data_IF_470969831248
#
_entry.id   IF_470969831248
#
_cell.length_a   1.000
_cell.length_b   1.000
_cell.length_c   1.000
_cell.angle_alpha   90.00
_cell.angle_beta   90.00
_cell.angle_gamma   90.00
#
_symmetry.space_group_name_H-M   'P 1'
#
loop_
_entity.id
_entity.type
_entity.pdbx_description
1 polymer ?
#
# COMPACT_ATOMS: atom_id res chain seq x y z
N UNK A 1 -11.63 14.37 26.89
CA UNK A 1 -10.74 13.81 26.14
C UNK A 1 -11.00 14.25 24.89
N UNK A 2 -10.39 15.05 23.90
CA UNK A 2 -11.00 14.50 22.20
C UNK A 2 -10.67 13.54 21.97
N UNK A 3 -11.11 12.76 20.62
CA UNK A 3 -10.84 11.45 19.47
C UNK A 3 -9.96 12.31 18.73
N UNK A 4 -8.99 11.59 18.12
CA UNK A 4 -8.09 11.95 17.57
C UNK A 4 -8.15 10.89 15.99
N UNK A 5 -8.59 11.46 15.08
CA UNK A 5 -8.69 10.13 13.57
C UNK A 5 -7.19 10.64 12.94
N UNK A 6 -6.91 9.83 12.19
CA UNK A 6 -5.80 9.65 11.51
C UNK A 6 -6.87 9.23 9.92
N UNK A 7 -6.67 9.81 8.98
CA UNK A 7 -7.21 9.29 7.52
C UNK A 7 -5.98 9.88 6.75
N UNK A 8 -4.60 8.82 6.39
CA UNK A 8 -3.67 9.38 5.35
C UNK A 8 -4.13 9.33 4.04
N UNK A 9 -3.24 9.99 3.22
CA UNK A 9 -3.56 9.89 2.26
C UNK A 9 -2.29 8.32 1.48
N UNK A 10 -3.00 7.61 0.46
CA UNK A 10 -2.48 6.13 0.44
C UNK A 10 -0.78 6.76 -1.04
N UNK A 11 -0.40 7.69 -0.78
CA UNK A 11 0.84 7.92 -1.78
C UNK A 11 1.69 7.94 -0.77
N UNK A 12 3.13 7.37 -1.82
CA UNK A 12 4.36 7.84 -0.26
C UNK A 12 5.30 9.33 -0.72
N UNK A 13 4.53 10.43 -0.29
CA UNK A 13 5.27 11.85 -0.05
C UNK A 13 6.48 11.73 0.77
N UNK A 14 7.00 13.06 0.81
CA UNK A 14 8.27 13.21 1.55
C UNK A 14 8.34 14.17 1.79
N UNK A 15 9.15 14.78 3.06
CA UNK A 15 9.51 16.19 3.20
C UNK A 15 9.75 17.00 2.39
N UNK A 16 9.93 17.07 1.43
CA UNK A 16 10.54 17.70 0.04
C UNK A 16 9.42 17.77 -1.06
N UNK A 17 8.88 16.80 -0.79
CA UNK A 17 7.08 16.58 -1.50
C UNK A 17 6.23 16.20 -0.67
N UNK A 18 5.52 17.28 0.63
CA UNK A 18 4.54 16.67 0.95
C UNK A 18 3.22 16.37 1.28
N UNK A 19 2.90 16.67 -0.44
CA UNK A 19 1.65 16.29 -0.99
C UNK A 19 1.50 15.44 -2.56
N UNK A 20 0.56 14.52 -2.86
CA UNK A 20 1.33 13.70 -4.13
C UNK A 20 0.44 14.76 -5.34
N UNK A 21 -0.06 16.09 -4.81
CA UNK A 21 0.03 16.64 -6.32
C UNK A 21 1.51 17.27 -7.15
N UNK A 22 2.82 17.13 -6.04
CA UNK A 22 4.22 17.15 -6.36
C UNK A 22 4.86 16.13 -6.72
N UNK A 23 4.50 15.38 -6.49
CA UNK A 23 5.35 14.00 -6.26
C UNK A 23 6.13 14.06 -7.73
N UNK A 24 7.47 14.03 -8.14
CA UNK A 24 7.77 14.25 -9.32
C UNK A 24 8.22 12.66 -10.53
N UNK A 25 7.46 12.82 -11.76
CA UNK A 25 8.14 11.52 -12.41
C UNK A 25 9.46 11.43 -12.81
N UNK A 26 10.08 10.63 -11.63
CA UNK A 26 11.40 10.20 -11.51
C UNK A 26 11.61 8.74 -12.57
N UNK A 27 10.99 7.94 -12.69
CA UNK A 27 10.72 6.78 -12.98
C UNK A 27 10.69 6.58 -14.45
N UNK A 28 11.37 7.66 -15.66
CA UNK A 28 10.72 7.40 -16.53
C UNK A 28 9.70 6.84 -17.22
N UNK A 29 8.45 7.23 -16.67
CA UNK A 29 7.37 6.39 -17.44
C UNK A 29 6.91 7.42 -18.27
N UNK A 30 7.05 7.03 -19.77
CA UNK A 30 6.91 8.00 -21.01
C UNK A 30 4.94 8.34 -20.71
N UNK A 31 4.43 8.19 -19.61
CA UNK A 31 3.37 9.17 -19.30
C UNK A 31 3.44 10.59 -19.62
N UNK A 32 2.51 11.08 -20.62
CA UNK A 32 3.07 12.92 -20.91
C UNK A 32 1.70 13.44 -19.50
N UNK A 33 2.96 13.79 -18.93
CA UNK A 33 2.41 14.03 -17.59
C UNK A 33 2.66 15.72 -17.83
N UNK A 34 1.62 16.92 -17.67
CA UNK A 34 1.93 18.20 -18.00
C UNK A 34 2.35 18.64 -16.44
N UNK A 35 3.85 19.36 -16.41
CA UNK A 35 4.64 19.53 -15.89
C UNK A 35 5.55 18.80 -14.97
N UNK A 36 5.98 17.71 -15.47
CA UNK A 36 6.52 16.08 -14.83
C UNK A 36 6.35 16.01 -13.30
N UNK A 37 5.09 15.82 -12.87
CA UNK A 37 4.64 15.20 -11.98
C UNK A 37 3.60 13.79 -12.52
N UNK A 38 3.43 13.19 -11.24
CA UNK A 38 2.69 11.52 -11.51
C UNK A 38 1.49 11.84 -11.24
N UNK A 39 1.09 13.56 -10.27
CA UNK A 39 -0.28 13.58 -10.76
C UNK A 39 -0.95 14.66 -12.07
N UNK A 40 -2.07 14.08 -12.47
CA UNK A 40 -3.16 13.45 -11.86
C UNK A 40 -3.21 12.06 -12.59
N UNK A 41 -2.08 11.79 -13.64
CA UNK A 41 -2.60 10.62 -14.49
C UNK A 41 -1.44 9.02 -14.09
N UNK A 42 -0.11 9.14 -13.34
CA UNK A 42 0.54 8.44 -13.06
C UNK A 42 0.92 8.15 -11.21
N UNK A 43 -0.05 8.18 -10.68
CA UNK A 43 -0.27 8.03 -9.37
C UNK A 43 -0.42 6.48 -8.88
N UNK A 44 -0.32 5.54 -9.65
CA UNK A 44 -0.41 4.15 -8.91
C UNK A 44 1.53 3.41 -8.84
N UNK A 45 2.40 3.83 -9.50
CA UNK A 45 3.56 3.49 -8.92
C UNK A 45 4.02 3.65 -7.46
N UNK A 46 3.26 5.07 -7.01
CA UNK A 46 3.47 6.10 -5.76
C UNK A 46 2.49 5.30 -4.48
N UNK A 47 1.72 4.50 -5.15
CA UNK A 47 0.58 3.79 -3.57
C UNK A 47 1.81 3.22 -2.85
N UNK A 48 1.09 3.29 -1.62
CA UNK A 48 1.94 2.60 -0.52
C UNK A 48 1.07 1.26 -0.37
N UNK A 49 2.52 0.36 -0.24
CA UNK A 49 1.86 -1.10 -0.06
C UNK A 49 0.72 -1.59 0.93
N UNK A 50 -0.09 -2.72 1.24
CA UNK A 50 -0.57 -3.26 2.45
C UNK A 50 0.62 -3.03 4.13
N UNK A 51 1.79 -3.51 3.97
CA UNK A 51 2.54 -3.49 4.63
C UNK A 51 3.04 -2.02 5.32
N UNK A 52 3.06 -1.26 4.36
CA UNK A 52 3.44 -0.19 4.90
C UNK A 52 2.41 0.78 5.68
N UNK A 53 1.26 0.63 4.94
CA UNK A 53 -0.59 0.84 5.58
C UNK A 53 -0.62 0.09 6.73
N UNK A 54 -0.52 -1.03 6.87
CA UNK A 54 -0.35 -1.34 8.43
C UNK A 54 0.24 -0.82 9.04
N UNK A 55 1.87 -1.09 8.70
CA UNK A 55 2.74 -0.60 9.77
C UNK A 55 2.00 0.80 9.86
N UNK A 56 2.13 1.48 9.88
CA UNK A 56 1.44 3.10 9.59
C UNK A 56 0.42 3.09 10.88
N UNK A 57 -0.60 2.17 10.28
CA UNK A 57 -1.98 2.44 11.40
C UNK A 57 -1.55 1.76 12.47
N UNK A 58 -0.86 0.74 13.09
CA UNK A 58 -0.64 0.27 14.12
C UNK A 58 0.26 1.11 14.72
N UNK A 59 1.40 1.82 14.24
CA UNK A 59 1.78 3.07 15.13
C UNK A 59 0.68 4.26 15.34
N UNK A 60 0.13 4.62 14.57
CA UNK A 60 -1.03 5.37 14.90
C UNK A 60 -1.88 5.21 16.29
N UNK A 61 -2.19 3.74 15.75
CA UNK A 61 -3.37 2.92 17.09
C UNK A 61 -2.53 2.91 18.25
N UNK A 62 -1.05 2.70 18.64
CA UNK A 62 -0.37 2.20 19.27
C UNK A 62 -0.13 3.95 20.21
N UNK A 63 0.15 5.04 19.48
CA UNK A 63 -0.32 6.51 19.84
C UNK A 63 -1.89 6.98 20.50
N UNK A 64 -2.91 5.95 20.09
CA UNK A 64 -3.93 6.49 20.90
C UNK A 64 -4.97 6.60 20.23
N UNK A 65 -4.59 6.71 18.89
CA UNK A 65 -5.69 7.53 17.85
C UNK A 65 -6.52 6.03 17.15
N UNK A 66 -7.64 5.77 17.02
CA UNK A 66 -8.82 4.96 17.39
C UNK A 66 -9.70 5.50 16.85
N UNK A 67 -9.63 6.33 15.22
CA UNK A 67 -10.30 6.57 14.49
C UNK A 67 -9.63 6.30 13.50
N UNK A 68 -9.66 5.18 12.63
CA UNK A 68 -8.42 4.73 11.55
C UNK A 68 -9.25 4.66 10.56
N UNK A 69 -8.52 5.20 9.47
CA UNK A 69 -9.20 4.95 7.69
C UNK A 69 -7.77 5.53 6.77
N UNK A 70 -8.51 5.64 5.71
CA UNK A 70 -7.87 6.27 4.31
C UNK A 70 -8.58 7.42 3.30
N UNK A 71 -7.68 7.75 2.93
CA UNK A 71 -8.30 9.30 1.94
C UNK A 71 -7.90 8.72 0.74
N UNK A 72 -7.26 10.16 -0.15
CA UNK A 72 -6.97 9.75 -1.51
C UNK A 72 -6.49 8.54 -1.79
N UNK A 73 -6.44 7.59 -2.96
CA UNK A 73 -5.88 6.34 -3.53
C UNK A 73 -6.40 5.59 -2.50
N UNK A 74 -7.96 5.75 -1.65
CA UNK A 74 -8.34 4.43 -1.03
C UNK A 74 -8.74 3.09 -1.71
N UNK A 75 -8.10 1.92 -1.33
CA UNK A 75 -8.71 0.59 -2.18
C UNK A 75 -9.17 -0.11 -1.02
N UNK A 76 -10.14 -1.87 -0.77
CA UNK A 76 -10.16 -2.34 0.01
C UNK A 76 -9.31 -2.94 0.57
N UNK A 77 -7.97 -3.45 0.23
CA UNK A 77 -6.85 -3.88 0.41
C UNK A 77 -6.33 -3.13 1.68
N UNK A 78 -6.17 -1.74 1.45
CA UNK A 78 -5.64 -1.03 2.63
C UNK A 78 -6.62 -0.81 3.85
N UNK A 79 -7.82 -0.86 3.89
CA UNK A 79 -8.96 -0.99 4.32
C UNK A 79 -8.54 -2.17 5.01
N UNK A 80 -8.86 -3.13 4.67
CA UNK A 80 -8.26 -4.75 5.18
C UNK A 80 -7.16 -4.90 5.98
N UNK A 81 -6.09 -4.15 5.57
CA UNK A 81 -5.09 -3.80 6.33
C UNK A 81 -4.68 -3.44 7.58
N UNK A 82 -5.46 -2.32 7.07
CA UNK A 82 -5.62 -1.29 8.73
C UNK A 82 -6.39 -1.79 9.81
N UNK A 83 -7.45 -3.00 9.39
CA UNK A 83 -8.38 -3.41 10.48
C UNK A 83 -7.73 -4.54 11.03
N UNK A 84 -6.36 -5.97 10.38
CA UNK A 84 -5.73 -6.29 10.79
C UNK A 84 -4.77 -5.75 11.33
N UNK A 85 -3.82 -4.88 11.31
CA UNK A 85 -2.79 -4.25 11.95
C UNK A 85 -3.11 -3.86 13.42
N UNK A 86 -4.53 -3.08 13.58
CA UNK A 86 -4.97 -3.18 15.11
C UNK A 86 -6.10 -4.54 15.87
N UNK A 87 -5.96 -5.35 14.90
CA UNK A 87 -6.42 -7.38 15.62
C UNK A 87 -7.55 -7.22 15.42
N UNK A 88 -8.09 -6.78 14.40
CA UNK A 88 -9.66 -6.90 13.96
C UNK A 88 -9.57 -7.90 12.62
N UNK A 89 -10.06 -8.80 12.82
CA UNK A 89 -10.81 -9.75 11.83
C UNK A 89 -12.08 -9.21 11.22
N UNK A 90 -12.10 -9.09 10.07
CA UNK A 90 -13.31 -8.57 8.87
C UNK A 90 -13.66 -9.70 7.79
N UNK A 91 -14.83 -9.44 8.02
CA UNK A 91 -15.63 -10.58 6.44
C UNK A 91 -14.22 -10.56 5.25
N UNK A 92 -13.65 -9.48 5.17
CA UNK A 92 -13.38 -9.34 3.87
C UNK A 92 -11.62 -10.12 4.38
N UNK A 93 -11.17 -10.65 5.74
CA UNK A 93 -10.12 -11.37 5.85
C UNK A 93 -10.20 -12.56 4.94
N UNK A 94 -11.06 -12.89 4.63
CA UNK A 94 -11.37 -14.28 3.76
C UNK A 94 -10.30 -14.00 2.02
N UNK A 95 -10.34 -13.11 1.65
CA UNK A 95 -9.98 -12.65 0.88
C UNK A 95 -8.35 -12.58 1.08
N UNK A 96 -8.02 -12.28 1.69
CA UNK A 96 -6.36 -11.74 2.10
C UNK A 96 -5.35 -13.04 0.94
N UNK A 97 -4.57 -12.52 0.76
CA UNK A 97 -3.47 -13.11 0.04
C UNK A 97 -2.71 -13.95 0.26
N UNK A 98 -2.87 -15.66 -0.19
CA UNK A 98 -1.83 -16.63 0.24
C UNK A 98 0.07 -16.42 -0.02
N UNK A 99 0.41 -15.83 0.10
CA UNK A 99 1.93 -15.68 -0.31
C UNK A 99 2.32 -16.53 -0.58
N UNK A 100 2.22 -17.90 0.03
CA UNK A 100 2.77 -19.21 -0.51
C UNK A 100 2.55 -19.17 -1.79
N UNK A 101 1.27 -18.74 -2.26
CA UNK A 101 1.02 -18.98 -4.03
C UNK A 101 1.85 -18.22 -4.77
N UNK A 102 2.60 -17.04 -4.33
CA UNK A 102 2.93 -15.84 -5.17
C UNK A 102 4.11 -16.63 -5.99
N UNK A 103 4.58 -16.45 -7.22
CA UNK A 103 4.83 -17.14 -8.35
C UNK A 103 6.58 -16.81 -8.34
N UNK A 104 7.30 -15.76 -7.30
CA UNK A 104 8.48 -15.95 -7.24
C UNK A 104 8.70 -16.61 -5.63
N UNK A 105 8.54 -15.46 -5.12
CA UNK A 105 8.58 -15.83 -3.31
C UNK A 105 7.56 -17.28 -2.69
N UNK A 106 7.12 -17.63 -3.20
CA UNK A 106 6.08 -18.56 -2.76
C UNK A 106 6.50 -20.07 -2.72
N UNK A 107 6.14 -20.52 -2.14
CA UNK A 107 6.61 -22.16 -0.91
C UNK A 107 5.60 -23.10 -1.67
N UNK A 108 4.43 -22.36 -2.43
CA UNK A 108 3.58 -23.85 -2.80
C UNK A 108 4.28 -24.39 -3.76
N UNK A 109 4.16 -25.79 -4.10
CA UNK A 109 4.70 -27.20 -4.40
C UNK A 109 3.91 -26.78 -6.15
N UNK A 110 2.35 -25.81 -5.92
CA UNK A 110 1.49 -26.29 -7.34
C UNK A 110 1.97 -24.97 -8.08
N UNK A 111 2.95 -24.36 -7.78
CA UNK A 111 3.79 -22.94 -8.59
C UNK A 111 4.95 -23.88 -9.42
N UNK A 112 4.33 -23.78 -11.19
CA UNK A 112 4.67 -24.13 -12.01
C UNK A 112 5.99 -23.69 -12.16
N UNK A 113 7.25 -25.02 -11.95
CA UNK A 113 8.92 -24.99 -12.41
C UNK A 113 9.74 -23.88 -13.11
N UNK A 114 8.94 -23.00 -14.16
CA UNK A 114 8.83 -21.84 -14.94
C UNK A 114 9.52 -21.10 -14.20
N UNK A 115 7.78 -20.53 -13.19
CA UNK A 115 7.74 -19.46 -12.42
C UNK A 115 9.12 -19.55 -11.28
N UNK A 116 9.07 -20.36 -10.58
CA UNK A 116 9.92 -21.08 -9.79
C UNK A 116 11.30 -20.22 -10.42
N UNK A 117 11.71 -20.90 -11.31
CA UNK A 117 13.30 -20.94 -11.91
C UNK A 117 13.29 -19.60 -12.20
N UNK A 118 12.69 -18.34 -12.64
CA UNK A 118 12.52 -17.22 -12.14
C UNK A 118 12.77 -16.31 -11.24
N UNK A 119 11.74 -16.97 -10.38
CA UNK A 119 12.04 -16.04 -9.42
C UNK A 119 12.78 -16.62 -8.43
N UNK A 120 14.27 -17.58 -8.44
CA UNK A 120 15.15 -17.99 -8.10
C UNK A 120 16.25 -17.14 -8.35
N UNK A 121 16.43 -16.44 -9.46
CA UNK A 121 17.19 -15.70 -10.68
C UNK A 121 16.73 -14.26 -10.06
N UNK A 122 15.48 -13.49 -9.68
CA UNK A 122 15.74 -12.68 -9.71
C UNK A 122 16.26 -11.74 -8.08
#
# INVERSE_FOLDING_TARGET
KCHVAALPITYRTTEKNPTFFNLPDNNGCACPTPHQTTFPTALDPMQVNRYEMGKFMKDCFDLGINYLGVCCGANPMLIRETAHAVGLTVPASKYKEKMSNQFMYGTNKRIPKHMKDYGDKA
#
